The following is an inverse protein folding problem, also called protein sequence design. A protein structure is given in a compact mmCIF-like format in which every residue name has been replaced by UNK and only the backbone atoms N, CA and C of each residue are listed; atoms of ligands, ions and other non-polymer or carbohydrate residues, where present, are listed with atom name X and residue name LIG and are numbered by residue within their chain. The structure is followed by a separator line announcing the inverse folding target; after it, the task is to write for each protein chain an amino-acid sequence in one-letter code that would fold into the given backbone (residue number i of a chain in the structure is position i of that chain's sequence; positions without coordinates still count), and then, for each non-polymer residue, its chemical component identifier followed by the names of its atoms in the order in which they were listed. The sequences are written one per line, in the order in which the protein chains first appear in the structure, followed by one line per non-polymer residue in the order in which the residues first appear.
data_IF_263804132847
#
_entry.id   IF_263804132847
#
_cell.length_a   1.000
_cell.length_b   1.000
_cell.length_c   1.000
_cell.angle_alpha   90.00
_cell.angle_beta   90.00
_cell.angle_gamma   90.00
#
_symmetry.space_group_name_H-M   'P 1'
#
loop_
_entity.id
_entity.type
_entity.pdbx_description
1 polymer ?
#
# COMPACT_ATOMS: atom_id res chain seq x y z
N UNK A 1 -5.90 13.92 -5.18
CA UNK A 1 -6.91 15.64 -4.67
C UNK A 1 -7.46 15.32 -3.66
N UNK A 2 -8.05 16.21 -3.15
CA UNK A 2 -9.18 16.24 -2.48
C UNK A 2 -10.73 17.37 -3.23
N UNK A 3 -11.67 16.40 -2.68
CA UNK A 3 -12.80 17.18 -3.28
C UNK A 3 -13.78 17.24 -2.52
N UNK A 4 -14.24 18.03 -2.41
CA UNK A 4 -15.72 18.72 -1.32
C UNK A 4 -17.15 18.03 -2.22
N UNK A 5 -17.22 17.33 -1.00
CA UNK A 5 -18.32 16.73 -1.26
C UNK A 5 -19.80 17.56 -1.23
N UNK A 6 -20.53 17.67 -1.98
CA UNK A 6 -21.84 18.70 -2.19
C UNK A 6 -23.23 18.00 -2.19
N UNK A 7 -23.19 17.57 -3.12
CA UNK A 7 -24.90 16.67 -3.04
C UNK A 7 -25.13 16.05 -2.07
N UNK A 8 -24.35 15.36 -1.58
CA UNK A 8 -24.79 14.01 -0.45
C UNK A 8 -25.19 14.39 0.95
N UNK A 9 -24.27 15.30 1.17
CA UNK A 9 -23.84 16.06 2.29
C UNK A 9 -24.32 17.08 2.19
N UNK A 10 -25.80 17.90 1.75
CA UNK A 10 -25.95 19.11 1.67
C UNK A 10 -26.86 19.18 2.80
N UNK A 11 -26.99 18.22 3.30
CA UNK A 11 -27.58 18.67 4.84
C UNK A 11 -26.74 18.24 6.00
N UNK A 12 -25.72 18.25 5.90
CA UNK A 12 -24.68 17.90 7.02
C UNK A 12 -24.40 19.48 7.08
N UNK A 13 -24.04 19.56 8.77
CA UNK A 13 -23.71 20.30 9.50
C UNK A 13 -21.97 20.90 8.64
N UNK A 14 -21.03 20.10 8.72
CA UNK A 14 -20.00 19.98 8.69
C UNK A 14 -19.33 19.88 6.68
N UNK A 15 -18.55 20.74 6.79
CA UNK A 15 -17.84 20.28 5.39
C UNK A 15 -17.01 18.95 5.25
N UNK A 16 -17.33 18.24 4.42
CA UNK A 16 -17.21 16.68 3.87
C UNK A 16 -16.12 16.88 2.38
N UNK A 17 -15.13 16.59 3.11
CA UNK A 17 -13.30 16.24 2.08
C UNK A 17 -13.59 14.95 1.56
N UNK A 18 -13.18 14.16 0.32
CA UNK A 18 -12.90 13.35 -0.55
C UNK A 18 -11.38 13.24 -0.63
N UNK A 19 -10.25 12.44 0.13
CA UNK A 19 -9.02 12.18 -1.08
C UNK A 19 -9.39 11.24 -1.43
N UNK A 20 -9.14 11.58 -2.90
CA UNK A 20 -9.06 10.73 -3.99
C UNK A 20 -7.89 9.90 -4.60
N UNK A 21 -7.67 8.54 -3.93
CA UNK A 21 -6.42 7.98 -3.85
C UNK A 21 -6.64 7.20 -5.09
N UNK A 22 -7.61 6.98 -5.99
CA UNK A 22 -7.77 6.22 -6.77
C UNK A 22 -7.00 7.33 -7.99
N UNK A 23 -6.77 8.48 -7.99
CA UNK A 23 -5.89 9.00 -8.75
C UNK A 23 -4.43 8.54 -8.84
N UNK A 24 -4.11 7.82 -8.28
CA UNK A 24 -2.39 7.21 -8.15
C UNK A 24 -2.35 6.06 -8.97
N UNK A 25 -0.89 5.93 -9.82
CA UNK A 25 -0.89 5.34 -11.00
C UNK A 25 -1.03 4.09 -11.08
N UNK A 26 -1.87 3.09 -9.67
CA UNK A 26 -2.12 1.91 -10.16
C UNK A 26 -3.56 1.99 -9.08
N UNK A 27 -4.41 3.24 -9.38
CA UNK A 27 -5.62 3.51 -8.94
C UNK A 27 -5.56 3.04 -7.47
N UNK A 28 -4.85 2.71 -6.43
CA UNK A 28 -5.25 2.99 -4.95
C UNK A 28 -4.03 3.83 -4.10
N UNK A 29 -4.48 3.88 -2.66
CA UNK A 29 -3.41 4.38 -1.89
C UNK A 29 -2.22 3.30 -1.38
N UNK A 30 -2.43 2.34 -2.01
CA UNK A 30 -1.33 1.04 -2.43
C UNK A 30 -0.15 1.21 -2.77
N UNK A 31 -0.49 2.52 -4.06
CA UNK A 31 0.73 2.92 -4.82
C UNK A 31 1.85 3.11 -4.02
N UNK A 32 1.62 4.62 -3.20
CA UNK A 32 2.44 4.99 -2.31
C UNK A 32 3.09 3.90 -1.52
N UNK A 33 2.43 2.96 -0.48
CA UNK A 33 3.51 1.84 0.04
C UNK A 33 4.37 0.93 -0.84
N UNK A 34 3.24 0.26 -2.12
CA UNK A 34 3.76 -0.31 -3.16
C UNK A 34 5.43 0.56 -3.52
N UNK A 35 5.58 1.73 -3.79
CA UNK A 35 6.75 2.32 -4.52
C UNK A 35 7.42 2.70 -2.98
N UNK A 36 7.40 3.17 -2.09
CA UNK A 36 7.74 2.79 -0.62
C UNK A 36 8.74 1.94 -0.15
N UNK A 37 8.06 1.13 0.12
CA UNK A 37 8.97 -0.24 0.04
C UNK A 37 9.77 -0.98 -0.62
N UNK A 38 9.78 -0.72 -2.16
CA UNK A 38 10.98 -0.80 -2.72
C UNK A 38 12.09 -0.16 -2.87
N UNK A 39 11.92 1.36 -2.43
CA UNK A 39 12.67 2.86 -2.77
C UNK A 39 13.48 2.78 -1.25
N UNK A 40 12.85 2.13 -0.30
CA UNK A 40 13.48 1.74 1.17
C UNK A 40 14.54 0.82 1.09
N UNK A 41 14.32 -0.45 0.66
CA UNK A 41 14.65 -1.56 0.54
C UNK A 41 16.24 -1.28 -0.75
N UNK A 42 15.90 -0.92 -1.67
CA UNK A 42 16.55 -0.59 -2.45
C UNK A 42 17.89 0.56 -1.65
N UNK A 43 17.41 1.44 -1.06
CA UNK A 43 18.27 2.40 -0.28
C UNK A 43 19.36 1.83 0.68
N UNK A 44 18.60 0.70 1.31
CA UNK A 44 19.18 -0.06 2.93
C UNK A 44 20.11 -0.93 2.27
N UNK A 45 19.82 -1.28 0.63
CA UNK A 45 20.88 -2.39 0.17
C UNK A 45 19.77 -3.77 0.07
N UNK A 46 19.10 -3.76 0.95
CA UNK A 46 18.17 -5.11 0.82
C UNK A 46 17.47 -5.85 -0.44
N UNK A 47 17.16 -5.19 -1.22
CA UNK A 47 16.90 -5.07 -2.76
C UNK A 47 17.81 -4.97 -3.69
N UNK A 48 18.25 -5.78 -4.55
CA UNK A 48 19.39 -5.00 -5.85
C UNK A 48 18.48 -6.02 -7.01
N UNK A 49 19.01 -5.98 -8.44
CA UNK A 49 18.62 -7.00 -9.57
C UNK A 49 19.24 -8.19 -9.96
N UNK A 50 19.42 -8.73 -8.58
CA UNK A 50 20.02 -10.14 -8.52
C UNK A 50 18.67 -10.72 -7.78
N UNK A 51 17.74 -9.84 -6.82
CA UNK A 51 16.77 -10.66 -5.85
C UNK A 51 15.34 -10.36 -6.71
N UNK A 52 14.57 -11.36 -6.34
CA UNK A 52 13.56 -11.68 -6.33
C UNK A 52 12.40 -11.36 -5.22
N UNK A 53 11.27 -10.19 -5.87
CA UNK A 53 10.30 -9.68 -4.75
C UNK A 53 9.15 -10.88 -5.00
N UNK A 54 9.02 -11.16 -3.21
CA UNK A 54 8.00 -12.03 -3.05
C UNK A 54 6.94 -11.21 -2.08
N UNK A 55 5.70 -11.30 -2.20
CA UNK A 55 4.80 -11.06 -1.05
C UNK A 55 3.35 -11.66 -1.26
N UNK A 56 2.83 -12.18 -0.43
CA UNK A 56 1.37 -12.85 -0.14
C UNK A 56 -0.05 -11.81 -0.04
N UNK A 57 -0.05 -11.26 -0.95
CA UNK A 57 -1.36 -10.55 -1.18
C UNK A 57 -2.19 -10.72 -2.66
N UNK A 58 -3.51 -10.48 -2.02
CA UNK A 58 -4.68 -10.56 -3.33
C UNK A 58 -5.25 -9.05 -3.51
N UNK A 59 -4.62 -7.93 -3.47
CA UNK A 59 -5.50 -6.99 -3.22
C UNK A 59 -4.24 -6.06 -3.98
N UNK A 60 -4.96 -4.71 -3.77
CA UNK A 60 -4.52 -3.20 -4.33
C UNK A 60 -2.64 -3.16 -3.72
N UNK A 61 -1.89 -3.89 -2.99
CA UNK A 61 -0.73 -4.24 -2.50
C UNK A 61 0.18 -4.82 -3.72
N UNK A 62 -0.67 -5.65 -4.08
CA UNK A 62 -0.42 -6.77 -4.90
C UNK A 62 0.09 -5.79 -6.44
N UNK A 63 -0.93 -5.23 -6.55
CA UNK A 63 -1.10 -4.63 -8.08
C UNK A 63 0.05 -3.37 -8.10
N UNK A 64 0.03 -2.79 -6.87
CA UNK A 64 1.36 -1.61 -6.32
C UNK A 64 2.32 -2.22 -6.68
N UNK A 65 2.68 -3.04 -5.93
CA UNK A 65 4.00 -3.60 -6.09
C UNK A 65 4.31 -4.44 -7.56
N UNK A 66 3.81 -5.02 -8.66
CA UNK A 66 3.67 -5.24 -9.40
C UNK A 66 3.84 -4.00 -10.42
N UNK A 67 2.99 -3.04 -10.32
CA UNK A 67 3.26 -1.65 -11.10
C UNK A 67 4.99 -0.98 -11.11
N UNK A 68 5.06 -1.07 -9.77
CA UNK A 68 6.72 -0.60 -9.07
C UNK A 68 7.48 -1.45 -9.41
N UNK A 69 7.57 -2.66 -9.55
CA UNK A 69 8.19 -3.93 -10.34
C UNK A 69 8.26 -3.62 -11.64
N UNK A 70 7.98 -3.74 -12.26
CA UNK A 70 7.30 -3.26 -13.89
C UNK A 70 8.53 -1.94 -14.01
N UNK A 71 7.78 -1.32 -13.57
CA UNK A 71 8.81 0.30 -13.68
C UNK A 71 9.99 0.42 -13.18
N UNK A 72 10.44 -0.72 -11.86
CA UNK A 72 11.96 -0.55 -11.69
C UNK A 72 12.86 -1.74 -12.14
N UNK A 73 12.55 -2.68 -13.52
CA UNK A 73 13.16 -4.39 -13.57
C UNK A 73 12.71 -5.05 -12.85
N UNK A 74 12.53 -5.38 -11.68
CA UNK A 74 12.40 -6.17 -11.05
C UNK A 74 11.40 -7.53 -11.38
N UNK A 75 12.28 -9.01 -10.66
CA UNK A 75 10.83 -9.72 -11.01
C UNK A 75 9.97 -10.23 -9.55
N UNK A 76 8.86 -10.14 -9.97
CA UNK A 76 7.61 -10.10 -8.95
C UNK A 76 7.20 -11.62 -8.68
N UNK A 77 7.01 -12.02 -7.51
CA UNK A 77 6.28 -13.27 -7.33
C UNK A 77 5.26 -12.97 -6.16
N UNK A 78 3.80 -13.31 -6.50
CA UNK A 78 2.79 -12.94 -5.44
C UNK A 78 2.04 -14.33 -5.42
N UNK A 79 2.04 -13.91 -4.20
CA UNK A 79 0.96 -15.68 -3.74
C UNK A 79 -0.37 -15.24 -3.27
N UNK A 80 -1.27 -15.98 -3.17
CA UNK A 80 -2.90 -15.66 -3.38
C UNK A 80 -3.42 -16.96 -3.36
N UNK A 81 -4.89 -17.15 -2.53
CA UNK A 81 -5.68 -17.73 -2.59
C UNK A 81 -6.13 -18.19 -4.19
N UNK A 82 -6.36 -19.27 -4.71
CA UNK A 82 -6.88 -19.84 -6.25
C UNK A 82 -8.77 -19.13 -6.16
N UNK A 83 -9.47 -18.62 -5.04
CA UNK A 83 -10.27 -18.02 -4.88
C UNK A 83 -10.59 -16.58 -5.59
N UNK A 84 -9.47 -16.12 -5.65
CA UNK A 84 -9.30 -14.65 -5.67
C UNK A 84 -9.69 -14.46 -7.34
N UNK A 85 -10.41 -12.87 -7.63
CA UNK A 85 -11.03 -12.91 -8.93
C UNK A 85 -10.01 -13.00 -9.91
N UNK A 86 -10.04 -13.25 -11.18
CA UNK A 86 -9.53 -13.39 -12.18
C UNK A 86 -9.16 -12.48 -12.55
N UNK A 87 -10.03 -11.10 -12.68
CA UNK A 87 -9.53 -9.33 -13.18
C UNK A 87 -8.31 -9.14 -12.18
N UNK A 88 -8.09 -9.32 -10.90
CA UNK A 88 -7.22 -9.29 -10.23
C UNK A 88 -5.79 -10.03 -10.63
N UNK A 89 -5.80 -11.53 -10.83
CA UNK A 89 -4.66 -11.85 -11.31
C UNK A 89 -4.29 -11.73 -12.31
N UNK A 90 -5.69 -11.25 -13.70
CA UNK A 90 -4.90 -11.11 -14.94
C UNK A 90 -4.19 -9.69 -14.74
N UNK A 91 -4.59 -8.24 -13.90
CA UNK A 91 -4.11 -7.68 -13.79
C UNK A 91 -2.57 -7.33 -13.44
N UNK A 92 -2.21 -8.00 -12.16
CA UNK A 92 -1.34 -8.70 -11.97
C UNK A 92 -0.05 -9.54 -12.57
N UNK A 93 -0.85 -10.18 -13.77
CA UNK A 93 0.19 -10.83 -14.50
C UNK A 93 0.04 -9.96 -16.00
N UNK A 94 -0.20 -8.99 -16.17
CA UNK A 94 -0.26 -8.20 -17.37
C UNK A 94 0.71 -7.14 -17.32
N UNK A 95 0.97 -6.73 -15.73
CA UNK A 95 2.04 -6.14 -15.19
C UNK A 95 3.44 -6.93 -14.96
N UNK A 96 3.42 -8.24 -15.15
CA UNK A 96 5.10 -9.07 -15.14
C UNK A 96 5.07 -9.80 -14.04
N UNK A 97 3.68 -9.80 -13.14
CA UNK A 97 3.71 -11.26 -11.71
C UNK A 97 3.40 -12.07 -12.01
N UNK A 98 4.40 -12.82 -11.38
CA UNK A 98 4.08 -14.23 -11.52
C UNK A 98 3.21 -14.56 -10.27
N UNK A 99 2.55 -15.60 -10.60
CA UNK A 99 1.15 -15.71 -9.28
C UNK A 99 1.09 -17.23 -9.10
N UNK A 100 1.70 -17.43 -7.78
CA UNK A 100 1.51 -18.75 -7.05
C UNK A 100 0.38 -18.78 -6.21
N UNK A 101 -0.80 -19.56 -7.13
CA UNK A 101 -2.09 -19.94 -6.10
C UNK A 101 -2.02 -20.69 -5.23
N UNK A 102 -2.35 -20.67 -4.10
CA UNK A 102 -2.80 -21.68 -2.88
C UNK A 102 -4.17 -22.38 -2.71
N UNK A 103 -4.05 -23.06 -2.53
CA UNK A 103 -5.97 -23.96 -1.53
C UNK A 103 -6.83 -23.05 -1.24
N UNK A 104 -7.71 -22.82 -1.86
CA UNK A 104 -9.18 -22.09 -1.80
C UNK A 104 -9.17 -21.99 0.26
N UNK A 105 -9.55 -23.19 0.58
CA UNK A 105 -9.78 -23.37 1.48
C UNK A 105 -8.51 -23.32 2.78
N UNK A 106 -7.40 -22.94 2.40
CA UNK A 106 -6.59 -22.31 3.29
C UNK A 106 -6.30 -20.30 3.49
N UNK A 107 -6.91 -19.94 2.39
CA UNK A 107 -7.29 -18.36 2.65
C UNK A 107 -6.31 -18.01 2.73
N UNK A 108 -5.85 -16.14 2.86
CA UNK A 108 -5.00 -15.82 2.97
C UNK A 108 -3.45 -16.40 4.12
N UNK A 109 -4.01 -16.83 5.31
CA UNK A 109 -3.04 -17.63 5.92
C UNK A 109 -2.05 -18.99 5.29
N UNK A 110 -3.00 -19.55 4.47
CA UNK A 110 -2.05 -20.50 3.39
C UNK A 110 -1.26 -19.84 1.91
N UNK A 111 -1.71 -18.75 1.72
CA UNK A 111 -0.72 -17.64 0.73
C UNK A 111 0.42 -17.19 1.66
N UNK A 112 0.50 -16.76 2.96
CA UNK A 112 1.52 -16.17 3.47
C UNK A 112 2.46 -17.28 3.63
N UNK A 113 2.34 -18.29 4.23
CA UNK A 113 3.23 -19.57 4.61
C UNK A 113 3.76 -20.07 3.12
N UNK A 114 2.75 -19.61 2.44
CA UNK A 114 3.95 -20.12 0.70
C UNK A 114 4.84 -19.43 0.55
N UNK A 115 4.74 -18.36 0.64
CA UNK A 115 5.44 -16.53 0.44
C UNK A 115 6.71 -16.98 1.71
N UNK A 116 6.39 -17.24 2.58
CA UNK A 116 7.64 -17.60 3.51
C UNK A 116 8.34 -18.68 3.42
N UNK A 117 7.80 -20.04 3.26
CA UNK A 117 8.77 -20.74 2.77
C UNK A 117 9.49 -20.69 1.73
N UNK A 118 8.99 -20.20 0.20
CA UNK A 118 9.79 -19.31 -0.43
C UNK A 118 11.13 -18.38 -0.34
N UNK A 119 10.29 -17.80 0.39
CA UNK A 119 11.86 -16.47 1.27
C UNK A 119 12.73 -17.53 2.09
N UNK A 120 12.05 -17.94 2.58
CA UNK A 120 13.03 -18.56 3.85
C UNK A 120 13.81 -19.69 3.50
N UNK A 121 13.98 -20.59 2.60
CA UNK A 121 14.26 -20.89 1.42
C UNK A 121 15.57 -20.95 0.63
N UNK A 122 15.43 -19.62 0.15
CA UNK A 122 16.55 -18.53 -0.44
C UNK A 122 16.37 -17.20 0.10
N UNK A 123 17.32 -16.62 1.27
CA UNK A 123 17.01 -15.53 1.49
C UNK A 123 18.00 -14.64 0.71
N UNK A 124 18.63 -15.08 0.28
CA UNK A 124 19.60 -14.93 -0.89
C UNK A 124 19.20 -13.97 -2.33
N UNK A 125 18.35 -15.01 -2.92
CA UNK A 125 17.46 -15.14 -3.71
C UNK A 125 16.41 -14.14 -3.60
N UNK A 126 15.73 -14.81 -2.67
CA UNK A 126 14.14 -13.54 -2.26
C UNK A 126 14.28 -12.96 -1.67
N UNK A 127 13.11 -11.43 -1.93
CA UNK A 127 13.12 -10.07 -0.80
C UNK A 127 11.70 -9.77 -0.75
N UNK A 128 11.34 -10.08 0.71
CA UNK A 128 9.70 -9.70 0.80
C UNK A 128 9.40 -8.51 1.75
N UNK A 129 8.79 -7.65 1.31
CA UNK A 129 8.75 -6.70 1.89
C UNK A 129 7.89 -6.50 3.04
N UNK A 130 7.10 -7.35 2.98
CA UNK A 130 6.05 -7.55 4.58
C UNK A 130 4.74 -6.06 4.33
N UNK A 131 4.11 -6.02 3.95
CA UNK A 131 3.25 -4.58 4.42
C UNK A 131 2.85 -4.64 5.64
N UNK A 132 3.00 -5.49 6.46
CA UNK A 132 2.15 -5.35 7.53
C UNK A 132 3.05 -4.65 8.94
N UNK A 133 4.12 -5.10 8.83
CA UNK A 133 5.76 -5.35 9.69
C UNK A 133 6.53 -4.12 9.05
N UNK A 134 6.62 -3.78 7.89
CA UNK A 134 7.44 -2.63 7.05
C UNK A 134 7.45 -1.27 7.72
N UNK A 135 8.32 -0.45 8.23
CA UNK A 135 8.39 0.82 8.62
C UNK A 135 7.63 1.47 7.37
N UNK A 136 8.71 1.09 6.18
CA UNK A 136 8.26 1.97 4.90
C UNK A 136 6.94 2.19 4.60
N UNK A 137 6.15 1.43 4.95
CA UNK A 137 5.03 1.76 5.08
C UNK A 137 3.96 3.15 5.70
N UNK A 138 3.95 2.81 6.86
CA UNK A 138 3.69 4.26 7.80
C UNK A 138 4.65 5.36 7.41
N UNK A 139 6.05 5.17 6.77
CA UNK A 139 6.81 6.23 6.24
C UNK A 139 6.23 7.05 5.29
N UNK A 140 5.92 6.61 4.43
CA UNK A 140 5.55 7.45 3.28
C UNK A 140 3.74 7.99 3.47
N UNK A 141 3.09 7.51 4.52
CA UNK A 141 2.42 8.57 4.38
C UNK A 141 2.75 9.29 5.50
N UNK A 142 3.58 9.66 6.29
CA UNK A 142 4.21 10.76 7.10
C UNK A 142 4.49 11.91 6.19
N UNK A 143 5.34 11.41 5.19
CA UNK A 143 5.73 12.31 4.35
C UNK A 143 5.12 12.99 3.01
N UNK A 144 4.05 11.99 3.30
CA UNK A 144 2.75 12.76 1.76
C UNK A 144 1.30 12.74 1.80
N UNK A 145 0.93 11.46 2.21
CA UNK A 145 -0.41 11.45 2.65
C UNK A 145 -1.28 12.83 3.64
N UNK A 146 -0.36 12.67 4.95
CA UNK A 146 -0.61 13.70 6.01
C UNK A 146 -0.10 14.86 5.41
N UNK A 147 0.82 15.21 4.72
CA UNK A 147 1.36 16.93 4.51
C UNK A 147 0.36 17.11 3.44
N UNK A 148 -0.49 16.25 2.57
CA UNK A 148 -1.20 16.51 1.50
C UNK A 148 -2.62 16.60 1.87
N UNK A 149 -3.25 16.13 2.99
CA UNK A 149 -4.43 16.36 3.51
C UNK A 149 -4.11 17.86 4.66
N UNK A 150 -3.09 18.43 4.93
CA UNK A 150 -2.97 19.43 6.26
C UNK A 150 -2.28 20.68 5.03
N UNK A 151 -2.05 20.44 3.95
CA UNK A 151 -2.06 21.27 2.93
C UNK A 151 -3.44 21.71 2.21
N UNK A 152 -3.65 20.58 1.75
CA UNK A 152 -5.08 20.88 0.92
C UNK A 152 -6.57 21.31 1.78
N UNK A 153 -6.33 21.33 3.26
CA UNK A 153 -6.94 21.87 4.26
C UNK A 153 -6.79 23.25 4.97
N UNK A 154 -5.55 23.67 4.47
CA UNK A 154 -5.03 25.06 5.12
C UNK A 154 -5.23 24.55 6.69
N UNK A 155 -4.40 23.38 7.03
CA UNK A 155 -4.66 22.90 8.26
C UNK A 155 -6.10 22.49 8.65
N UNK A 156 -7.08 22.77 8.23
CA UNK A 156 -8.42 23.42 9.09
C UNK A 156 -8.59 21.89 9.14
N UNK A 157 -8.76 20.77 9.79
CA UNK A 157 -9.78 19.47 9.57
C UNK A 157 -9.51 19.13 11.38
N UNK A 158 -11.01 18.94 11.56
CA UNK A 158 -11.41 18.59 12.82
C UNK A 158 -12.01 17.45 12.88
N UNK A 159 -12.28 16.22 11.93
CA UNK A 159 -12.21 14.81 11.71
C UNK A 159 -11.10 14.36 10.60
N UNK A 160 -11.02 12.62 10.93
CA UNK A 160 -9.98 12.16 9.93
C UNK A 160 -11.36 11.16 9.43
N UNK A 161 -11.32 10.45 8.95
CA UNK A 161 -11.97 9.71 8.44
C UNK A 161 -11.09 8.57 7.23
N UNK A 162 -10.85 7.39 7.79
CA UNK A 162 -9.93 6.61 6.88
C UNK A 162 -10.04 4.95 7.54
N UNK A 163 -10.33 4.46 6.57
CA UNK A 163 -10.21 2.72 6.15
C UNK A 163 -8.98 2.04 7.02
N UNK A 164 -9.11 0.90 7.96
CA UNK A 164 -8.00 0.68 8.43
C UNK A 164 -7.69 -1.15 7.65
N UNK A 165 -6.88 -1.30 7.24
CA UNK A 165 -6.18 -2.26 6.67
C UNK A 165 -4.88 -2.77 7.44
N UNK A 166 -3.49 -2.29 7.04
CA UNK A 166 -2.53 -2.43 7.74
C UNK A 166 -2.24 -1.55 8.92
N UNK A 167 -3.09 -0.76 8.79
CA UNK A 167 -3.40 0.70 10.00
C UNK A 167 -2.31 1.90 9.81
N UNK A 168 -1.21 1.77 8.61
CA UNK A 168 -0.06 2.58 7.95
C UNK A 168 -0.97 3.82 7.58
N UNK A 169 -1.68 4.36 7.09
CA UNK A 169 -2.56 5.48 6.88
C UNK A 169 -3.21 5.87 7.71
N UNK A 170 -3.87 5.72 8.10
CA UNK A 170 -4.52 6.08 9.84
C UNK A 170 -3.77 6.91 10.99
N UNK A 171 -2.89 5.92 11.05
CA UNK A 171 -1.79 5.99 12.78
C UNK A 171 -1.63 7.27 12.11
N UNK A 172 -0.62 7.26 10.78
CA UNK A 172 0.55 8.12 11.13
C UNK A 172 -0.12 9.42 10.28
N UNK A 173 -1.23 9.24 9.42
CA UNK A 173 -2.16 11.18 9.06
C UNK A 173 -2.23 11.50 10.40
N UNK A 174 -2.86 10.89 11.52
CA UNK A 174 -3.43 11.04 12.54
C UNK A 174 -2.50 11.76 12.97
N UNK A 175 -1.16 11.10 13.37
CA UNK A 175 0.20 11.83 14.33
C UNK A 175 0.67 13.07 14.02
N UNK A 176 0.69 12.85 12.76
CA UNK A 176 0.84 13.89 11.43
C UNK A 176 0.06 15.64 12.00
N UNK A 177 -1.13 15.04 11.70
CA UNK A 177 -2.28 16.07 11.82
C UNK A 177 -2.18 16.90 13.57
N UNK A 178 -1.95 16.20 14.33
CA UNK A 178 -2.27 16.27 15.92
C UNK A 178 -0.90 16.93 16.10
N UNK A 179 0.09 16.34 15.34
CA UNK A 179 1.49 17.54 15.93
C UNK A 179 1.61 18.80 15.18
N UNK A 180 0.55 19.20 14.90
CA UNK A 180 0.62 20.41 14.05
C UNK A 180 -0.57 21.22 15.21
N UNK A 181 -1.36 20.49 15.37
CA UNK A 181 -2.58 21.14 16.56
C UNK A 181 -1.40 21.97 18.19
N UNK A 182 -0.49 21.16 18.39
CA UNK A 182 0.08 21.21 19.61
C UNK A 182 1.19 22.02 19.46
N UNK A 183 1.73 22.85 19.07
CA UNK A 183 2.65 23.85 18.32
C UNK A 183 2.24 24.99 18.55
N UNK A 184 0.94 25.32 19.15
CA UNK A 184 0.05 26.85 19.01
C UNK A 184 0.28 26.95 20.41
N UNK A 185 1.37 26.80 21.27
CA UNK A 185 1.15 26.97 22.52
C UNK A 185 2.67 27.57 23.10
#
# INVERSE_FOLDING_TARGET
PLVKLNSITKNAKATVLAKIEGRNPAYSVKCRIGANMIWDAEKKGLLNKDKVIIEPTSGNTGIALAYTAAARGYKLILTMPESMSIERRRMMAVLGAELILTEAAKGMPGAIAKAKEIADGDPQKYFMPGQFDNPANPEIHFKTTGPEIWDDTDGQIDVLVSGVGTGGTITVSYTHLRAHETMEY
#
